data_IF_129123847909
#
_entry.id   IF_129123847909
#
_cell.length_a   1.000
_cell.length_b   1.000
_cell.length_c   1.000
_cell.angle_alpha   90.00
_cell.angle_beta   90.00
_cell.angle_gamma   90.00
#
_symmetry.space_group_name_H-M   'P 1'
#
loop_
_entity.id
_entity.type
_entity.pdbx_description
1 polymer ?
#
# COMPACT_ATOMS: atom_id res chain seq x y z
N UNK A 1 -17.12 -0.72 8.76
CA UNK A 1 -16.69 -1.58 7.51
C UNK A 1 -15.29 -2.50 8.76
N UNK A 2 -15.36 -3.77 8.30
CA UNK A 2 -14.38 -4.41 9.47
C UNK A 2 -14.03 -5.65 8.51
N UNK A 3 -13.72 -5.50 7.47
CA UNK A 3 -14.03 -6.75 6.80
C UNK A 3 -12.01 -6.81 6.94
N UNK A 4 -12.01 -5.08 5.89
CA UNK A 4 -10.31 -5.07 5.65
C UNK A 4 -9.20 -4.88 7.05
N UNK A 5 -10.03 -5.05 8.46
CA UNK A 5 -9.36 -4.91 9.40
C UNK A 5 -9.02 -6.36 10.11
N UNK A 6 -8.92 -7.13 9.65
CA UNK A 6 -8.30 -9.00 9.76
C UNK A 6 -7.50 -9.47 8.52
N UNK A 7 -6.88 -8.26 7.77
CA UNK A 7 -5.83 -8.54 7.17
C UNK A 7 -4.37 -7.35 6.97
N UNK A 8 -3.43 -8.05 7.05
CA UNK A 8 -2.25 -7.14 7.39
C UNK A 8 -1.63 -6.37 6.13
N UNK A 9 -2.25 -6.68 4.85
CA UNK A 9 -1.82 -6.29 4.00
C UNK A 9 -3.27 -5.55 2.76
N UNK A 10 -3.28 -5.14 2.29
CA UNK A 10 -4.28 -4.20 1.44
C UNK A 10 -4.12 -4.13 -0.06
N UNK A 11 -4.55 -4.07 -1.31
CA UNK A 11 -4.54 -3.61 -2.37
C UNK A 11 -5.03 -2.75 -2.78
N UNK A 12 -4.85 -1.63 -3.27
CA UNK A 12 -5.23 -0.48 -3.15
C UNK A 12 -4.24 0.52 -4.49
N UNK A 13 -4.74 -0.57 -5.89
CA UNK A 13 -4.18 0.44 -6.84
C UNK A 13 -5.72 1.46 -7.34
N UNK A 14 -5.26 2.33 -7.81
CA UNK A 14 -6.04 3.42 -8.93
C UNK A 14 -6.85 2.92 -9.74
N UNK A 15 -7.78 3.50 -10.40
CA UNK A 15 -8.13 2.77 -11.92
C UNK A 15 -7.41 3.88 -12.91
N UNK A 16 -6.59 4.61 -12.63
CA UNK A 16 -5.77 5.47 -13.88
C UNK A 16 -4.64 5.73 -12.57
N UNK A 17 -2.99 6.23 -13.67
CA UNK A 17 -2.20 6.68 -13.43
C UNK A 17 -2.22 7.92 -13.87
N UNK A 18 -2.25 8.96 -12.61
CA UNK A 18 -2.35 10.38 -12.86
C UNK A 18 -1.67 11.03 -11.73
N UNK A 19 -1.10 11.94 -11.91
CA UNK A 19 -0.72 12.76 -10.62
C UNK A 19 -1.76 13.41 -9.94
N UNK A 20 -1.73 13.44 -8.76
CA UNK A 20 -2.23 14.03 -7.53
C UNK A 20 -3.87 13.45 -7.64
N UNK A 21 -4.17 12.13 -8.32
CA UNK A 21 -5.16 11.41 -8.61
C UNK A 21 -5.03 10.60 -7.36
N UNK A 22 -5.24 10.62 -5.80
CA UNK A 22 -5.39 10.01 -5.37
C UNK A 22 -6.97 9.75 -4.53
N UNK A 23 -7.30 9.10 -3.76
CA UNK A 23 -8.88 8.77 -3.92
C UNK A 23 -8.56 8.12 -2.41
N UNK A 24 -9.88 7.63 -1.75
CA UNK A 24 -9.94 6.78 -0.23
C UNK A 24 -9.20 5.44 -0.40
N UNK A 25 -8.30 4.91 -1.39
CA UNK A 25 -8.24 3.62 -1.39
C UNK A 25 -6.54 3.41 -0.79
N UNK A 26 -5.73 4.19 -0.41
CA UNK A 26 -4.59 4.33 0.25
C UNK A 26 -5.43 4.76 1.88
N UNK A 27 -6.10 5.79 2.47
CA UNK A 27 -6.81 6.09 3.24
C UNK A 27 -7.43 5.24 4.09
N UNK A 28 -8.48 4.12 3.36
CA UNK A 28 -9.53 3.22 4.14
C UNK A 28 -8.12 2.17 4.83
N UNK A 29 -7.40 1.06 4.62
CA UNK A 29 -6.50 0.50 4.92
C UNK A 29 -5.65 1.30 6.26
N UNK A 30 -5.21 2.31 5.90
CA UNK A 30 -4.05 3.18 7.26
C UNK A 30 -5.23 3.13 8.36
N UNK A 31 -6.46 4.01 8.21
CA UNK A 31 -7.43 3.87 9.21
C UNK A 31 -7.47 3.07 9.91
N UNK A 32 -7.71 1.39 9.09
CA UNK A 32 -7.94 0.09 9.81
C UNK A 32 -6.59 -1.02 10.34
N UNK A 33 -5.91 0.07 10.52
CA UNK A 33 -4.22 -0.86 10.81
C UNK A 33 -4.00 -1.67 9.53
N UNK A 34 -4.42 -1.46 8.68
CA UNK A 34 -3.96 -2.62 7.20
C UNK A 34 -2.60 -1.72 6.83
N UNK A 35 -1.73 -2.36 6.02
CA UNK A 35 -0.48 -1.34 4.97
C UNK A 35 -1.52 -1.53 3.93
N UNK A 36 -1.14 -0.29 3.20
CA UNK A 36 -1.96 -0.37 1.83
C UNK A 36 -0.33 -0.33 0.70
N UNK A 37 -1.13 -1.33 -0.39
CA UNK A 37 0.52 -1.52 -1.27
C UNK A 37 -0.47 -0.89 -2.42
N UNK A 38 -0.14 0.31 -2.92
CA UNK A 38 -1.06 1.28 -3.48
C UNK A 38 -0.03 1.23 -5.23
N UNK A 39 -0.65 1.50 -6.01
CA UNK A 39 -0.18 2.38 -7.36
C UNK A 39 -1.40 3.46 -8.06
N UNK A 40 -0.50 4.51 -8.28
CA UNK A 40 -1.42 5.61 -8.72
C UNK A 40 -0.54 6.94 -8.59
N UNK A 41 -0.75 7.83 -7.90
CA UNK A 41 0.24 9.15 -8.48
C UNK A 41 0.98 8.87 -6.67
N UNK A 42 2.33 9.18 -7.29
CA UNK A 42 3.50 9.38 -7.45
C UNK A 42 3.59 10.58 -5.80
N UNK A 43 2.62 11.05 -5.58
CA UNK A 43 2.75 12.06 -4.49
C UNK A 43 2.29 11.88 -3.13
N UNK A 44 1.56 10.78 -3.22
CA UNK A 44 1.11 10.04 -2.28
C UNK A 44 1.92 9.23 -1.35
N UNK A 45 3.73 9.40 -1.33
CA UNK A 45 4.80 9.31 -0.79
C UNK A 45 4.55 11.23 0.39
N UNK A 46 4.57 11.83 -0.10
CA UNK A 46 3.98 13.40 0.10
C UNK A 46 3.06 13.55 1.45
N UNK A 47 2.09 13.02 0.97
CA UNK A 47 1.12 12.60 1.95
C UNK A 47 0.71 11.86 3.09
N UNK A 48 2.12 10.95 3.61
CA UNK A 48 1.70 9.57 4.37
C UNK A 48 2.68 9.85 5.77
N UNK A 49 2.07 9.40 6.68
CA UNK A 49 2.39 9.96 7.72
C UNK A 49 4.02 9.60 8.47
N UNK A 50 4.08 8.48 7.97
CA UNK A 50 5.57 8.30 7.99
C UNK A 50 6.02 7.42 6.82
N UNK A 51 7.43 7.23 6.72
CA UNK A 51 8.21 6.76 5.63
C UNK A 51 8.73 5.67 7.06
N UNK A 52 8.57 3.92 6.43
CA UNK A 52 7.41 3.69 5.79
C UNK A 52 5.67 3.11 6.26
N UNK A 53 4.90 4.05 5.27
CA UNK A 53 4.01 3.18 5.73
C UNK A 53 2.53 3.20 4.50
N UNK A 54 3.37 3.09 3.80
CA UNK A 54 2.96 2.42 2.31
C UNK A 54 3.62 1.84 1.60
N UNK A 55 3.33 0.33 0.67
CA UNK A 55 4.21 0.00 -0.13
C UNK A 55 3.65 0.36 -1.64
N UNK A 56 4.69 1.02 -2.30
CA UNK A 56 4.65 1.62 -3.86
C UNK A 56 4.82 0.52 -4.43
N UNK A 57 4.05 0.34 -5.30
CA UNK A 57 4.36 -1.04 -6.95
C UNK A 57 5.58 -0.77 -7.36
N UNK A 58 5.30 0.53 -7.90
CA UNK A 58 6.56 0.89 -8.95
C UNK A 58 7.65 0.92 -8.26
N UNK A 59 8.54 1.11 -6.67
CA UNK A 59 9.39 0.63 -6.37
C UNK A 59 9.85 -0.66 -6.74
N UNK A 60 9.13 -1.66 -7.50
CA UNK A 60 9.76 -2.73 -7.41
C UNK A 60 10.03 -2.50 -9.01
N UNK A 61 10.82 -3.90 -9.36
CA UNK A 61 11.23 -4.25 -10.81
C UNK A 61 10.31 -5.23 -11.15
N UNK A 62 9.42 -5.74 -10.82
CA UNK A 62 8.60 -6.94 -11.33
C UNK A 62 7.34 -7.04 -10.36
N UNK A 63 5.97 -7.40 -11.10
CA UNK A 63 5.22 -7.96 -9.58
C UNK A 63 5.67 -8.77 -9.01
N UNK A 64 6.53 -10.07 -9.53
CA UNK A 64 7.30 -11.07 -9.30
C UNK A 64 8.18 -10.64 -7.67
N UNK A 65 8.56 -9.43 -8.35
CA UNK A 65 9.93 -9.32 -6.92
C UNK A 65 9.03 -8.24 -5.78
N UNK A 66 7.44 -7.68 -5.87
CA UNK A 66 6.70 -7.54 -5.07
C UNK A 66 6.30 -8.44 -4.41
N UNK A 67 5.69 -9.63 -5.20
CA UNK A 67 4.98 -10.90 -4.35
C UNK A 67 5.94 -11.39 -3.63
N UNK A 68 7.09 -11.58 -3.74
CA UNK A 68 8.49 -12.08 -2.68
C UNK A 68 8.38 -10.75 -1.22
N UNK A 69 8.84 -9.89 -1.55
CA UNK A 69 8.76 -8.95 -0.42
C UNK A 69 7.17 -9.14 0.38
N UNK A 70 6.43 -9.33 0.00
CA UNK A 70 5.14 -9.13 0.86
C UNK A 70 5.12 -10.22 1.49
N UNK A 71 5.35 -11.49 0.61
CA UNK A 71 5.85 -12.83 1.22
C UNK A 71 6.70 -12.69 2.89
N UNK A 72 7.98 -12.05 2.40
CA UNK A 72 8.72 -11.83 3.86
C UNK A 72 8.68 -11.29 4.83
N UNK A 73 7.60 -10.00 4.43
CA UNK A 73 7.04 -9.00 5.14
C UNK A 73 6.42 -9.58 5.87
N UNK A 74 5.22 -10.73 5.33
CA UNK A 74 4.03 -11.38 6.29
C UNK A 74 4.85 -12.51 7.63
N UNK A 75 5.39 -12.73 7.05
CA UNK A 75 6.58 -13.98 7.57
C UNK A 75 7.21 -13.02 8.90
N UNK A 76 7.46 -12.15 8.57
CA UNK A 76 8.53 -11.21 9.46
C UNK A 76 7.55 -10.08 10.20
N UNK A 77 7.27 -10.73 12.13
CA UNK A 77 6.47 -9.61 12.99
C UNK A 77 6.86 -8.31 13.51
N UNK A 78 8.27 -8.36 13.28
CA UNK A 78 9.30 -7.38 13.32
C UNK A 78 9.17 -6.28 12.74
N UNK A 79 8.73 -5.93 11.92
CA UNK A 79 8.80 -5.25 10.37
C UNK A 79 7.44 -4.83 10.24
#
# INVERSE_FOLDING_TARGET
MSFTACYKLYLAPENSLCQDYMTEKPWRPLHQGCVPVYRGSLSVADWMPNHPSIILIDDFPSPQDLAKFLKALDENNEE
#
